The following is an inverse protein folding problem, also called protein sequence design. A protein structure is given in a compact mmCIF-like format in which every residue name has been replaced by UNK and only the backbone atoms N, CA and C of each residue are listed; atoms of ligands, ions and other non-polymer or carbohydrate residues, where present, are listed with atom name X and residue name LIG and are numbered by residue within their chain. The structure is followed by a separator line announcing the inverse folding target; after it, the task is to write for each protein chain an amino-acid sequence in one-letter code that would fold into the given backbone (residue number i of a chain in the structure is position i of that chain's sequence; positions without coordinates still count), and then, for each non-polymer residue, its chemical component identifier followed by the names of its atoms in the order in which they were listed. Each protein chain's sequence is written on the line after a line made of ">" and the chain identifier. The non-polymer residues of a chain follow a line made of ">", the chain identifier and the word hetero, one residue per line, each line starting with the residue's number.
data_IF_393638723386
#
_entry.id   IF_393638723386
#
_cell.length_a   1.000
_cell.length_b   1.000
_cell.length_c   1.000
_cell.angle_alpha   90.00
_cell.angle_beta   90.00
_cell.angle_gamma   90.00
#
_symmetry.space_group_name_H-M   'P 1'
#
loop_
_entity.id
_entity.type
_entity.pdbx_description
1 polymer ?
#
# COMPACT_ATOMS: atom_id res chain seq x y z
N UNK A 1 -25.04 -7.45 -1.81
CA UNK A 1 -23.83 -6.43 -1.11
C UNK A 1 -24.47 -5.21 0.11
N UNK A 2 -25.43 -4.72 -0.46
CA UNK A 2 -25.47 -3.32 0.64
C UNK A 2 -26.03 -3.74 1.88
N UNK A 3 -26.83 -4.57 1.88
CA UNK A 3 -27.08 -5.45 3.24
C UNK A 3 -25.87 -5.88 3.72
N UNK A 4 -24.82 -6.53 3.57
CA UNK A 4 -23.58 -7.32 3.90
C UNK A 4 -22.68 -5.90 4.71
N UNK A 5 -23.10 -5.37 3.32
CA UNK A 5 -21.82 -3.92 3.99
C UNK A 5 -22.24 -3.13 5.20
N UNK A 6 -23.99 -2.93 5.24
CA UNK A 6 -24.68 -2.20 6.52
C UNK A 6 -24.06 -3.46 7.42
N UNK A 7 -23.90 -4.39 7.36
CA UNK A 7 -23.72 -5.05 8.57
C UNK A 7 -22.37 -4.90 9.16
N UNK A 8 -21.10 -5.44 8.45
CA UNK A 8 -20.19 -4.50 8.69
C UNK A 8 -19.52 -3.35 9.06
N UNK A 9 -19.96 -2.70 8.68
CA UNK A 9 -20.15 -1.30 9.32
C UNK A 9 -20.32 -1.20 10.52
N UNK A 10 -21.86 -1.97 11.49
CA UNK A 10 -22.81 -2.03 12.45
C UNK A 10 -21.38 -2.81 12.90
N UNK A 11 -20.55 -3.97 12.56
CA UNK A 11 -19.91 -4.57 12.97
C UNK A 11 -18.08 -4.04 13.63
N UNK A 12 -17.96 -2.48 12.95
CA UNK A 12 -17.42 -1.85 13.42
C UNK A 12 -16.07 -1.77 12.52
N UNK A 13 -16.47 -2.27 11.13
CA UNK A 13 -15.53 -1.90 9.69
C UNK A 13 -15.22 -0.82 9.55
N UNK A 14 -13.99 -0.55 9.28
CA UNK A 14 -13.43 1.11 9.20
C UNK A 14 -13.53 1.84 8.04
N UNK A 15 -13.49 1.03 6.77
CA UNK A 15 -13.96 1.25 5.36
C UNK A 15 -14.53 0.66 4.54
N UNK A 16 -14.56 0.74 3.23
CA UNK A 16 -15.28 0.18 2.69
C UNK A 16 -13.57 0.14 1.06
N UNK A 17 -13.57 -1.01 0.74
CA UNK A 17 -11.87 -1.14 -0.27
C UNK A 17 -12.15 -1.83 -1.65
N UNK A 18 -12.12 -1.01 -2.80
CA UNK A 18 -12.37 -1.86 -3.95
C UNK A 18 -10.83 -1.80 -4.67
N UNK A 19 -11.10 -3.47 -5.14
CA UNK A 19 -10.16 -3.41 -5.89
C UNK A 19 -10.61 -3.76 -7.47
N UNK A 20 -10.56 -2.64 -8.48
CA UNK A 20 -11.42 -2.55 -9.75
C UNK A 20 -10.82 -3.24 -10.79
N UNK A 21 -8.97 -3.47 -10.41
CA UNK A 21 -8.11 -3.92 -11.24
C UNK A 21 -8.62 -5.62 -11.10
N UNK A 22 -8.67 -6.12 -10.41
CA UNK A 22 -9.29 -7.26 -10.05
C UNK A 22 -10.49 -7.88 -10.07
N UNK A 23 -11.33 -6.67 -10.42
CA UNK A 23 -12.86 -7.16 -10.27
C UNK A 23 -13.28 -6.32 -11.49
N UNK A 24 -12.64 -6.37 -12.88
CA UNK A 24 -13.06 -5.55 -14.00
C UNK A 24 -14.50 -5.34 -14.45
N UNK A 25 -15.51 -6.53 -13.97
CA UNK A 25 -16.67 -6.38 -14.48
C UNK A 25 -17.74 -5.98 -13.35
N UNK A 26 -16.90 -5.14 -12.32
CA UNK A 26 -17.58 -4.23 -11.74
C UNK A 26 -18.05 -2.97 -12.45
N UNK A 27 -19.79 -2.63 -12.34
CA UNK A 27 -20.09 -1.67 -12.95
C UNK A 27 -19.70 -0.07 -12.03
N UNK A 28 -19.75 1.04 -12.87
CA UNK A 28 -19.65 2.09 -11.90
C UNK A 28 -20.89 2.62 -11.38
N UNK A 29 -21.90 2.21 -11.50
CA UNK A 29 -23.30 2.24 -11.08
C UNK A 29 -23.15 1.55 -9.88
N UNK A 30 -22.76 0.21 -9.55
CA UNK A 30 -22.60 -0.51 -8.63
C UNK A 30 -21.26 -0.12 -7.40
N UNK A 31 -20.25 0.45 -8.09
CA UNK A 31 -19.43 1.22 -7.01
C UNK A 31 -19.62 2.63 -6.44
N UNK A 32 -20.76 3.04 -7.25
CA UNK A 32 -20.94 4.20 -6.72
C UNK A 32 -22.55 3.97 -5.43
N UNK A 33 -23.25 3.01 -6.15
CA UNK A 33 -23.85 2.56 -5.07
C UNK A 33 -23.69 2.31 -4.01
N UNK A 34 -22.22 1.44 -3.61
CA UNK A 34 -22.00 1.37 -2.54
C UNK A 34 -21.00 2.16 -2.08
N UNK A 35 -20.69 3.24 -2.39
CA UNK A 35 -19.97 4.54 -2.18
C UNK A 35 -20.59 5.21 -1.49
N UNK A 36 -21.99 5.31 -1.91
CA UNK A 36 -23.02 6.31 -1.46
C UNK A 36 -23.20 5.98 0.55
N UNK A 37 -23.55 4.43 0.43
CA UNK A 37 -23.29 4.00 1.35
C UNK A 37 -22.41 4.12 2.69
N UNK A 38 -21.33 4.03 1.92
CA UNK A 38 -20.49 4.01 2.86
C UNK A 38 -20.31 5.55 3.34
N UNK A 39 -20.47 6.60 2.72
CA UNK A 39 -20.57 7.99 2.61
C UNK A 39 -21.80 8.44 3.95
N UNK A 40 -23.09 7.78 3.66
CA UNK A 40 -23.64 7.77 4.67
C UNK A 40 -23.20 7.31 6.50
N UNK A 41 -22.71 6.26 6.15
CA UNK A 41 -21.96 5.80 7.32
C UNK A 41 -20.51 6.66 8.11
N UNK A 42 -20.05 7.83 7.41
CA UNK A 42 -18.85 7.94 7.74
C UNK A 42 -17.79 7.26 6.99
N UNK A 43 -17.80 6.33 6.72
CA UNK A 43 -16.52 5.31 6.60
C UNK A 43 -15.76 5.61 5.02
N UNK A 44 -14.50 5.57 5.70
CA UNK A 44 -13.49 5.44 4.12
C UNK A 44 -13.70 4.44 3.34
N UNK A 45 -13.31 5.63 1.85
CA UNK A 45 -13.52 4.29 0.12
C UNK A 45 -11.80 4.37 0.12
N UNK A 46 -11.28 3.43 0.15
CA UNK A 46 -9.77 3.11 -0.78
C UNK A 46 -10.15 2.26 -1.80
N UNK A 47 -9.48 2.66 -2.07
CA UNK A 47 -9.65 2.33 -4.25
C UNK A 47 -8.26 1.89 -4.94
N UNK A 48 -7.95 0.59 -5.46
CA UNK A 48 -7.43 0.19 -5.99
C UNK A 48 -7.67 0.58 -7.54
N UNK A 49 -7.28 1.38 -8.57
CA UNK A 49 -8.08 1.92 -9.44
C UNK A 49 -8.18 0.82 -10.42
N UNK A 50 -9.05 1.16 -11.49
CA UNK A 50 -9.32 0.17 -12.81
C UNK A 50 -7.90 0.24 -14.13
N UNK A 51 -6.78 0.01 -13.49
CA UNK A 51 -5.92 0.63 -14.44
C UNK A 51 -5.82 -0.57 -15.73
N UNK A 52 -6.21 0.02 -16.97
CA UNK A 52 -6.01 -0.42 -18.42
C UNK A 52 -5.19 -0.66 -18.91
N UNK A 53 -3.91 0.53 -18.73
CA UNK A 53 -2.82 0.64 -19.68
C UNK A 53 -1.76 1.49 -19.08
N UNK A 54 -0.69 1.67 -19.05
CA UNK A 54 0.35 2.59 -18.06
C UNK A 54 0.17 4.33 -18.08
N UNK A 55 -0.82 4.70 -18.99
CA UNK A 55 -1.04 5.85 -19.13
C UNK A 55 -2.43 6.01 -18.81
N UNK A 56 -3.39 5.04 -17.94
CA UNK A 56 -4.59 5.00 -17.99
C UNK A 56 -5.26 5.97 -16.88
N UNK A 57 -4.88 7.42 -17.03
CA UNK A 57 -5.27 8.43 -15.73
C UNK A 57 -6.99 8.39 -15.94
N UNK A 58 -7.50 8.06 -16.95
CA UNK A 58 -9.33 7.79 -16.78
C UNK A 58 -9.66 7.13 -15.50
N UNK A 59 -8.66 6.17 -15.16
CA UNK A 59 -8.91 5.21 -13.95
C UNK A 59 -8.87 6.05 -12.50
N UNK A 60 -7.89 7.02 -12.56
CA UNK A 60 -8.32 8.17 -11.25
C UNK A 60 -8.87 9.20 -11.54
N UNK A 61 -9.61 9.59 -12.52
CA UNK A 61 -10.42 10.54 -12.77
C UNK A 61 -11.98 9.62 -12.35
N UNK A 62 -12.29 8.24 -12.33
CA UNK A 62 -13.22 7.83 -11.73
C UNK A 62 -13.06 7.24 -10.31
N UNK A 63 -12.28 7.74 -9.65
CA UNK A 63 -12.08 7.39 -8.27
C UNK A 63 -12.01 9.20 -7.77
N UNK A 64 -11.58 10.07 -8.18
CA UNK A 64 -12.32 11.60 -7.96
C UNK A 64 -13.32 11.66 -8.17
N UNK A 65 -14.36 10.97 -9.09
CA UNK A 65 -16.03 11.08 -9.67
C UNK A 65 -16.26 10.44 -8.56
N UNK A 66 -15.84 9.46 -7.99
CA UNK A 66 -16.66 8.66 -6.51
C UNK A 66 -16.54 9.60 -5.55
N UNK A 67 -15.56 10.36 -5.13
CA UNK A 67 -15.49 11.17 -4.26
C UNK A 67 -16.48 12.11 -4.10
N UNK A 68 -16.40 13.08 -5.37
CA UNK A 68 -17.26 14.26 -6.05
C UNK A 68 -18.95 13.74 -5.82
N UNK A 69 -19.44 12.64 -6.29
CA UNK A 69 -20.70 12.28 -6.71
C UNK A 69 -21.48 11.88 -4.59
N UNK A 70 -20.02 11.46 -4.32
CA UNK A 70 -20.89 10.64 -2.92
C UNK A 70 -20.93 11.91 -1.67
N UNK A 71 -19.36 12.62 -1.92
CA UNK A 71 -19.12 13.16 -0.63
C UNK A 71 -18.38 12.44 0.69
N UNK A 72 -17.95 11.13 -0.02
CA UNK A 72 -17.24 10.58 0.52
C UNK A 72 -15.57 10.74 0.57
N UNK A 73 -14.64 10.53 2.03
CA UNK A 73 -13.37 10.31 1.52
C UNK A 73 -12.91 9.12 1.03
N UNK A 74 -12.15 9.63 -0.19
CA UNK A 74 -11.59 8.59 -0.95
C UNK A 74 -10.13 8.73 -0.64
N UNK A 75 -9.57 7.45 -0.63
CA UNK A 75 -8.25 7.21 -0.87
C UNK A 75 -7.82 6.45 -1.77
N UNK A 76 -7.16 6.71 -2.95
CA UNK A 76 -6.23 6.23 -4.02
C UNK A 76 -5.25 5.20 -3.53
N UNK A 77 -5.14 4.04 -3.69
CA UNK A 77 -4.10 2.97 -2.70
C UNK A 77 -3.07 3.28 -3.64
N UNK A 78 -2.08 3.38 -3.11
CA UNK A 78 -0.30 2.50 -3.58
C UNK A 78 -0.41 3.45 -5.40
N UNK A 79 -0.16 5.03 -5.03
CA UNK A 79 0.22 5.71 -6.27
C UNK A 79 1.46 5.08 -7.16
N UNK A 80 2.50 4.81 -6.86
CA UNK A 80 3.78 4.51 -7.19
C UNK A 80 3.69 3.41 -8.35
N UNK A 81 2.50 2.10 -7.61
CA UNK A 81 2.39 0.44 -8.33
C UNK A 81 1.82 1.10 -9.44
N UNK A 82 0.20 2.28 -9.48
CA UNK A 82 -0.23 2.47 -10.97
C UNK A 82 -0.60 3.52 -11.52
N UNK A 83 0.73 4.78 -11.19
CA UNK A 83 0.99 5.77 -12.02
C UNK A 83 2.56 5.94 -11.94
N UNK A 84 3.22 5.32 -11.52
CA UNK A 84 4.59 5.68 -11.29
C UNK A 84 5.25 5.35 -12.52
N UNK A 85 4.88 4.62 -13.69
CA UNK A 85 5.85 4.42 -14.99
C UNK A 85 5.73 5.76 -15.93
N UNK A 86 5.95 6.58 -15.38
CA UNK A 86 6.10 7.93 -16.18
C UNK A 86 5.18 8.77 -16.34
N UNK A 87 4.18 8.65 -15.84
CA UNK A 87 2.46 9.38 -15.73
C UNK A 87 2.18 10.67 -14.59
N UNK A 88 3.42 10.15 -13.08
CA UNK A 88 2.84 10.79 -11.75
C UNK A 88 2.61 11.92 -11.66
N UNK A 89 3.30 12.87 -12.49
CA UNK A 89 3.26 14.49 -12.81
C UNK A 89 1.68 14.43 -12.96
N UNK A 90 1.15 13.94 -14.17
CA UNK A 90 -0.11 14.13 -14.19
C UNK A 90 -1.20 13.76 -13.26
N UNK A 91 -0.77 12.28 -12.90
CA UNK A 91 -1.85 12.11 -11.72
C UNK A 91 -1.73 12.78 -10.55
N UNK A 92 -0.76 13.50 -10.31
CA UNK A 92 -0.62 14.17 -9.13
C UNK A 92 -1.35 15.84 -9.33
N UNK A 93 -1.44 16.26 -10.67
CA UNK A 93 -1.89 17.27 -11.40
C UNK A 93 -3.32 17.28 -11.23
N UNK A 94 -4.23 16.29 -11.37
CA UNK A 94 -5.66 15.30 -11.25
C UNK A 94 -5.90 15.62 -9.78
N UNK A 95 -5.13 14.88 -8.75
CA UNK A 95 -5.49 15.20 -7.58
C UNK A 95 -5.37 16.56 -6.85
N UNK A 96 -4.39 17.19 -7.17
CA UNK A 96 -4.56 18.55 -6.65
C UNK A 96 -4.93 19.76 -7.57
N UNK A 97 -5.92 19.28 -8.62
CA UNK A 97 -6.75 20.17 -8.92
C UNK A 97 -8.58 19.63 -8.44
N UNK A 98 -8.53 18.36 -7.88
CA UNK A 98 -9.52 17.76 -7.63
C UNK A 98 -9.50 18.40 -5.89
N UNK A 99 -8.60 18.30 -5.11
CA UNK A 99 -8.17 18.87 -3.89
C UNK A 99 -8.46 20.40 -3.58
N UNK A 100 -8.09 20.94 -4.79
CA UNK A 100 -8.02 22.17 -4.92
C UNK A 100 -9.67 22.93 -4.94
N UNK A 101 -10.64 22.33 -5.63
CA UNK A 101 -12.16 22.35 -6.06
C UNK A 101 -12.69 21.35 -4.56
N UNK A 102 -12.23 21.23 -3.60
CA UNK A 102 -12.57 20.95 -2.49
C UNK A 102 -13.29 19.37 -2.42
N UNK A 103 -12.55 18.69 -2.73
CA UNK A 103 -13.03 17.14 -3.07
C UNK A 103 -12.14 16.53 -2.21
N UNK A 104 -12.73 15.77 -0.89
CA UNK A 104 -11.87 14.79 -0.47
C UNK A 104 -11.62 13.58 -0.92
N UNK A 105 -9.94 13.89 -1.53
CA UNK A 105 -9.63 13.03 -2.06
C UNK A 105 -8.09 12.94 -0.96
N UNK A 106 -7.69 11.47 -1.05
CA UNK A 106 -6.25 11.48 -0.47
C UNK A 106 -5.42 10.26 -1.19
N UNK A 107 -4.34 9.73 -1.08
CA UNK A 107 -3.64 8.97 -1.47
C UNK A 107 -2.52 8.37 -0.45
N UNK A 108 -2.32 7.04 -0.62
CA UNK A 108 -0.74 6.82 -0.29
C UNK A 108 0.01 6.18 -1.51
N UNK A 109 1.31 6.04 -1.24
CA UNK A 109 2.60 5.65 -2.17
C UNK A 109 3.11 4.54 -1.07
N UNK A 110 4.12 3.40 -1.97
CA UNK A 110 5.45 2.75 -1.44
C UNK A 110 6.68 3.43 -1.50
N UNK A 111 7.51 2.65 -1.33
CA UNK A 111 8.91 3.01 -1.69
C UNK A 111 9.60 2.27 -2.17
N UNK A 112 9.17 1.60 -2.97
CA UNK A 112 9.67 0.78 -4.29
C UNK A 112 9.07 0.87 -5.74
N UNK A 113 9.88 0.21 -6.50
CA UNK A 113 9.60 0.92 -8.09
C UNK A 113 9.48 -0.83 -8.26
N UNK A 114 8.40 -1.70 -7.89
CA UNK A 114 7.93 -3.11 -7.77
C UNK A 114 7.23 -3.47 -7.23
N UNK A 115 5.82 -4.02 -8.02
CA UNK A 115 4.68 -4.21 -6.73
C UNK A 115 5.12 -5.74 -6.72
N UNK A 116 4.00 -6.46 -5.87
CA UNK A 116 3.72 -7.85 -5.65
C UNK A 116 2.02 -7.88 -5.64
N UNK A 117 1.80 -9.01 -6.76
CA UNK A 117 0.98 -9.84 -6.96
C UNK A 117 0.05 -11.30 -6.67
N UNK A 118 -0.85 -11.82 -6.83
CA UNK A 118 -0.90 -13.36 -7.13
C UNK A 118 -0.94 -13.40 -8.60
N UNK A 119 -0.27 -14.54 -8.88
CA UNK A 119 0.23 -15.00 -10.35
C UNK A 119 -1.51 -15.56 -11.44
N UNK A 120 -2.31 -15.60 -10.38
CA UNK A 120 -3.43 -15.84 -10.83
C UNK A 120 -4.50 -14.49 -11.04
N UNK A 121 -4.27 -13.29 -10.91
CA UNK A 121 -5.44 -12.29 -10.76
C UNK A 121 -5.28 -11.84 -12.33
N UNK A 122 -5.67 -10.79 -12.82
CA UNK A 122 -5.71 -9.33 -13.78
C UNK A 122 -5.14 -9.79 -14.47
N UNK A 123 -4.30 -8.69 -12.93
CA UNK A 123 -2.79 -7.99 -13.24
C UNK A 123 -2.15 -8.68 -14.20
N UNK A 124 -1.54 -10.13 -14.08
CA UNK A 124 -1.01 -11.12 -14.94
C UNK A 124 -1.89 -11.57 -15.90
N UNK A 125 -2.72 -11.07 -16.63
CA UNK A 125 -2.87 -11.93 -18.05
C UNK A 125 -2.78 -11.30 -18.92
N UNK A 126 -1.86 -12.41 -19.85
CA UNK A 126 -1.03 -11.94 -21.05
C UNK A 126 -1.61 -11.07 -21.96
N UNK A 127 -3.06 -10.29 -22.07
CA UNK A 127 -3.24 -9.15 -22.81
C UNK A 127 -2.48 -7.92 -21.87
N UNK A 128 -2.95 -7.84 -20.77
CA UNK A 128 -2.52 -7.02 -19.74
C UNK A 128 -1.06 -7.05 -19.65
N UNK A 129 0.16 -7.79 -19.57
CA UNK A 129 1.28 -8.07 -19.72
C UNK A 129 2.28 -7.09 -20.78
N UNK A 130 1.03 -8.23 -22.04
CA UNK A 130 1.39 -7.39 -23.12
C UNK A 130 1.47 -5.56 -23.58
N UNK A 131 0.11 -5.08 -22.91
CA UNK A 131 -0.09 -3.42 -22.97
C UNK A 131 0.88 -2.66 -22.02
N UNK A 132 1.62 -3.65 -21.22
CA UNK A 132 2.13 -2.98 -20.03
C UNK A 132 3.52 -2.76 -20.53
N UNK A 133 4.11 -3.89 -21.72
CA UNK A 133 5.43 -3.57 -22.63
C UNK A 133 6.06 -4.30 -21.18
N UNK A 134 5.31 -5.45 -20.26
CA UNK A 134 6.10 -6.09 -19.35
C UNK A 134 6.94 -7.47 -20.16
N UNK A 135 8.40 -8.02 -19.38
CA UNK A 135 8.29 -8.87 -20.83
C UNK A 135 8.45 -9.78 -19.19
N UNK A 136 8.47 -11.14 -19.43
CA UNK A 136 8.34 -12.61 -18.68
C UNK A 136 9.44 -12.70 -17.88
N UNK A 137 10.59 -12.04 -18.64
CA UNK A 137 12.01 -12.00 -17.31
C UNK A 137 11.84 -10.59 -16.54
N UNK A 138 10.91 -10.08 -16.36
CA UNK A 138 10.72 -8.75 -15.46
C UNK A 138 10.13 -9.25 -14.02
N UNK A 139 9.27 -10.13 -14.78
CA UNK A 139 8.45 -10.96 -13.38
C UNK A 139 9.49 -11.79 -12.71
N UNK A 140 9.51 -11.77 -11.24
CA UNK A 140 9.79 -12.74 -10.53
C UNK A 140 9.26 -13.54 -9.58
N UNK A 141 9.12 -14.79 -9.49
CA UNK A 141 8.76 -15.66 -8.48
C UNK A 141 9.23 -15.42 -7.06
N UNK A 142 8.57 -14.64 -6.11
CA UNK A 142 8.77 -14.18 -4.92
C UNK A 142 8.21 -15.60 -3.48
N UNK A 143 7.27 -16.59 -3.84
CA UNK A 143 6.53 -17.25 -2.95
C UNK A 143 7.12 -18.89 -3.56
N UNK A 144 6.46 -19.84 -2.49
CA UNK A 144 6.53 -21.42 -3.22
C UNK A 144 7.89 -22.20 -3.79
N UNK A 145 7.38 -23.09 -4.41
CA UNK A 145 8.48 -23.76 -4.47
C UNK A 145 9.43 -23.26 -5.55
N UNK A 146 8.77 -22.55 -6.21
CA UNK A 146 9.76 -21.65 -7.59
C UNK A 146 10.45 -20.47 -6.98
N UNK A 147 10.17 -20.29 -5.96
CA UNK A 147 10.87 -18.76 -5.33
C UNK A 147 12.20 -18.66 -6.33
N UNK A 148 12.71 -17.46 -6.19
CA UNK A 148 13.87 -17.33 -6.79
C UNK A 148 14.14 -17.33 -8.32
N UNK A 149 12.93 -17.25 -9.13
CA UNK A 149 13.30 -17.50 -10.44
C UNK A 149 12.01 -16.49 -10.94
N UNK A 150 13.09 -16.21 -12.46
CA UNK A 150 12.15 -15.09 -13.31
C UNK A 150 11.41 -16.05 -14.00
N UNK A 151 10.30 -15.51 -14.64
CA UNK A 151 9.32 -16.28 -15.08
C UNK A 151 9.97 -16.31 -16.72
N UNK A 152 9.32 -17.42 -16.86
CA UNK A 152 9.53 -17.83 -18.94
C UNK A 152 8.20 -17.99 -19.15
N UNK A 153 7.74 -18.10 -20.44
CA UNK A 153 6.57 -18.16 -21.36
C UNK A 153 5.93 -19.42 -20.57
N UNK A 154 6.36 -20.51 -20.54
CA UNK A 154 6.70 -21.84 -20.47
C UNK A 154 5.59 -22.02 -18.91
N UNK A 155 6.71 -21.23 -17.72
CA UNK A 155 6.85 -20.92 -17.02
C UNK A 155 4.98 -20.48 -16.19
N UNK A 156 4.92 -19.33 -16.80
CA UNK A 156 3.77 -18.64 -16.71
C UNK A 156 2.76 -19.49 -17.26
N UNK A 157 2.40 -20.18 -18.17
CA UNK A 157 1.30 -21.31 -18.71
C UNK A 157 0.93 -22.00 -17.83
N UNK A 158 1.85 -23.10 -17.21
CA UNK A 158 2.22 -23.97 -16.37
C UNK A 158 1.32 -23.45 -15.12
N UNK A 159 1.60 -22.55 -14.51
CA UNK A 159 1.29 -21.98 -13.50
C UNK A 159 -0.27 -21.55 -13.38
N UNK A 160 -0.69 -20.43 -14.15
CA UNK A 160 -1.90 -20.24 -14.54
C UNK A 160 -2.66 -21.43 -14.77
N UNK A 161 -2.30 -22.50 -15.14
CA UNK A 161 -3.29 -23.82 -15.90
C UNK A 161 -3.09 -24.28 -14.60
N UNK A 162 -2.63 -24.40 -13.51
CA UNK A 162 -2.54 -25.28 -12.59
C UNK A 162 -2.96 -23.93 -11.38
N UNK A 163 -3.45 -23.30 -11.26
CA UNK A 163 -4.02 -22.04 -10.40
C UNK A 163 -3.27 -21.97 -9.15
N UNK A 164 -1.78 -22.28 -9.54
CA UNK A 164 -0.89 -22.09 -8.42
C UNK A 164 -0.83 -20.75 -7.55
N UNK A 165 -0.77 -21.19 -6.57
CA UNK A 165 -0.70 -19.66 -5.43
C UNK A 165 0.12 -19.16 -5.30
N UNK A 166 0.84 -18.26 -6.42
CA UNK A 166 2.33 -17.92 -6.19
C UNK A 166 2.26 -16.35 -6.37
N UNK A 167 3.00 -15.50 -5.71
CA UNK A 167 2.87 -14.47 -4.97
C UNK A 167 4.60 -13.78 -6.49
N UNK A 168 3.71 -12.93 -7.54
CA UNK A 168 4.76 -12.14 -8.63
C UNK A 168 4.90 -10.97 -8.52
N UNK A 169 6.49 -10.76 -8.33
CA UNK A 169 7.10 -9.15 -8.24
C UNK A 169 7.07 -8.97 -9.54
N UNK A 170 6.42 -7.93 -9.81
CA UNK A 170 6.92 -7.31 -11.16
C UNK A 170 7.88 -6.21 -10.68
N UNK A 171 8.93 -5.52 -11.93
CA UNK A 171 9.70 -4.63 -11.64
C UNK A 171 9.33 -3.36 -12.82
N UNK A 172 8.87 -2.24 -12.10
CA UNK A 172 8.33 -1.21 -12.81
C UNK A 172 8.22 0.15 -11.97
N UNK A 173 8.55 1.06 -12.56
CA UNK A 173 8.16 2.49 -12.08
C UNK A 173 9.48 2.96 -12.02
N UNK A 174 9.68 4.21 -11.69
CA UNK A 174 10.80 5.44 -11.65
C UNK A 174 10.83 5.72 -10.09
N UNK A 175 12.37 5.86 -9.56
CA UNK A 175 12.46 6.11 -8.32
C UNK A 175 11.71 7.42 -7.92
N UNK A 176 12.30 8.74 -9.16
CA UNK A 176 11.84 10.16 -8.89
C UNK A 176 10.26 10.37 -8.49
N UNK A 177 9.52 9.68 -9.19
CA UNK A 177 8.20 9.42 -9.08
C UNK A 177 7.12 9.13 -7.76
N UNK A 178 8.29 8.15 -7.29
CA UNK A 178 7.63 7.99 -5.45
C UNK A 178 8.44 9.06 -5.10
N UNK A 179 8.97 9.99 -5.03
CA UNK A 179 9.54 11.29 -4.35
C UNK A 179 8.74 11.85 -4.59
N UNK A 180 8.40 12.08 -5.65
CA UNK A 180 7.75 13.69 -6.53
C UNK A 180 5.35 12.94 -5.57
N UNK A 181 5.12 11.82 -5.41
CA UNK A 181 4.19 11.26 -4.85
C UNK A 181 4.27 12.02 -3.46
N UNK A 182 5.10 11.56 -2.90
CA UNK A 182 5.53 11.42 -1.49
C UNK A 182 5.45 12.90 -0.59
N UNK A 183 5.89 13.91 -1.70
CA UNK A 183 6.02 15.19 -1.40
C UNK A 183 4.73 15.86 -1.28
N UNK A 184 3.55 15.46 -1.86
CA UNK A 184 2.14 15.78 -1.87
C UNK A 184 1.64 15.64 -0.12
N UNK A 185 0.90 16.65 0.21
CA UNK A 185 0.56 16.91 1.92
C UNK A 185 -0.14 15.70 2.02
N UNK A 186 -1.25 15.10 0.99
CA UNK A 186 -2.21 14.06 0.68
C UNK A 186 -1.64 12.98 0.33
N UNK A 187 -0.65 12.72 0.20
CA UNK A 187 -0.16 11.33 -0.19
C UNK A 187 0.98 11.25 1.15
N UNK A 188 0.26 9.64 1.60
CA UNK A 188 0.99 9.26 2.90
C UNK A 188 1.68 7.84 2.50
N UNK A 189 2.42 7.75 3.60
CA UNK A 189 3.41 6.21 3.36
C UNK A 189 2.95 4.90 3.86
N UNK A 190 2.24 4.30 2.82
CA UNK A 190 2.04 2.80 2.92
C UNK A 190 3.07 1.61 2.17
N UNK A 191 3.09 0.60 2.67
CA UNK A 191 3.81 -0.52 2.41
C UNK A 191 3.39 -1.67 1.18
N UNK A 192 2.00 -1.63 1.83
CA UNK A 192 1.06 -2.45 0.56
C UNK A 192 1.66 -3.89 0.28
N UNK A 193 1.44 -4.13 1.52
CA UNK A 193 1.88 -5.99 2.07
C UNK A 193 1.33 -5.68 2.88
N UNK A 194 1.37 -7.74 3.00
CA UNK A 194 0.56 -8.62 4.22
C UNK A 194 1.63 -9.66 4.70
N UNK A 195 1.31 -10.30 5.07
CA UNK A 195 1.71 -12.01 5.46
C UNK A 195 2.35 -12.66 4.19
N UNK A 196 3.26 -13.28 4.00
CA UNK A 196 4.19 -14.58 3.14
C UNK A 196 2.56 -15.01 3.09
N UNK A 197 1.83 -15.71 1.96
CA UNK A 197 0.66 -16.63 2.01
C UNK A 197 1.02 -17.84 2.46
N UNK A 198 2.11 -18.08 2.46
CA UNK A 198 2.56 -19.70 2.62
C UNK A 198 3.09 -19.52 3.68
N UNK A 199 3.62 -17.97 4.78
CA UNK A 199 3.79 -17.95 6.23
C UNK A 199 5.65 -18.71 6.52
N UNK A 200 5.87 -18.71 5.07
CA UNK A 200 7.47 -19.22 4.80
C UNK A 200 8.67 -18.10 5.51
N UNK A 201 9.27 -17.80 6.25
CA UNK A 201 10.18 -17.01 6.24
C UNK A 201 11.31 -17.05 4.98
N UNK A 202 11.41 -15.46 4.47
CA UNK A 202 12.59 -15.15 3.49
C UNK A 202 11.56 -15.30 2.13
N UNK A 203 9.99 -14.84 1.93
CA UNK A 203 9.52 -15.14 0.94
C UNK A 203 8.68 -13.28 1.02
N UNK A 204 8.40 -13.90 -0.21
CA UNK A 204 7.48 -12.23 -0.64
C UNK A 204 8.53 -10.99 -1.00
N UNK A 205 7.89 -9.49 -1.42
CA UNK A 205 8.26 -8.29 -1.37
C UNK A 205 9.32 -7.59 -0.23
N UNK A 206 10.03 -7.29 -0.44
CA UNK A 206 11.08 -6.89 0.82
C UNK A 206 10.73 -5.07 1.19
N UNK A 207 9.23 -4.80 0.77
CA UNK A 207 8.22 -3.50 1.28
C UNK A 207 7.84 -4.01 2.40
N UNK A 208 7.33 -5.65 2.93
CA UNK A 208 7.13 -5.68 4.31
C UNK A 208 8.14 -4.73 5.19
N UNK A 209 9.03 -5.31 5.34
CA UNK A 209 10.43 -4.49 6.33
C UNK A 209 10.38 -3.30 5.93
N UNK A 210 10.74 -3.08 4.82
CA UNK A 210 11.80 -1.84 4.16
C UNK A 210 11.18 -0.84 4.00
N UNK A 211 10.08 -0.75 3.92
CA UNK A 211 9.38 0.27 3.38
C UNK A 211 9.17 1.73 4.53
N UNK A 212 9.45 1.43 5.68
CA UNK A 212 9.21 2.30 6.55
C UNK A 212 10.72 3.51 6.70
N UNK A 213 11.50 2.15 7.19
CA UNK A 213 13.01 2.55 6.97
C UNK A 213 13.49 2.92 6.08
N UNK A 214 13.61 2.67 4.31
CA UNK A 214 13.94 3.53 3.61
C UNK A 214 13.24 4.60 3.29
N UNK A 215 11.94 5.15 3.68
CA UNK A 215 11.91 6.54 3.45
C UNK A 215 11.86 6.88 4.37
N UNK A 216 12.52 6.99 5.73
CA UNK A 216 13.20 8.12 6.85
C UNK A 216 14.96 8.24 5.63
N UNK A 217 15.49 6.67 5.91
CA UNK A 217 16.60 7.26 4.87
C UNK A 217 16.44 7.93 3.69
N UNK A 218 16.00 7.67 2.80
CA UNK A 218 15.95 8.69 1.41
C UNK A 218 15.47 9.94 1.48
N UNK A 219 13.70 10.03 2.26
CA UNK A 219 13.58 11.04 2.42
C UNK A 219 13.77 12.50 3.25
N UNK A 220 14.09 11.72 4.28
CA UNK A 220 14.69 12.77 5.39
C UNK A 220 16.03 13.05 5.43
N UNK A 221 17.18 12.05 5.37
CA UNK A 221 18.23 11.90 5.56
C UNK A 221 18.96 12.24 4.77
N UNK A 222 19.22 11.39 3.30
CA UNK A 222 20.10 11.68 2.18
C UNK A 222 19.15 12.52 1.33
N UNK A 223 18.22 12.57 1.21
CA UNK A 223 17.58 13.39 -0.44
C UNK A 223 17.37 14.99 0.59
N UNK A 224 16.64 15.13 1.70
CA UNK A 224 16.74 15.71 2.64
C UNK A 224 14.92 16.75 2.35
N UNK A 225 14.35 15.66 1.56
CA UNK A 225 13.39 16.35 1.04
C UNK A 225 12.11 16.45 1.90
N UNK A 226 12.31 15.94 3.23
CA UNK A 226 11.15 16.37 4.08
C UNK A 226 11.76 16.37 5.81
N UNK A 227 11.08 17.42 6.24
CA UNK A 227 11.41 17.64 7.52
C UNK A 227 11.61 16.30 8.72
N UNK A 228 12.21 15.62 9.68
CA UNK A 228 11.44 14.62 10.23
C UNK A 228 10.11 14.22 10.75
N UNK A 229 9.90 15.74 11.20
CA UNK A 229 8.77 15.72 11.66
C UNK A 229 7.68 15.79 10.63
N UNK A 230 7.70 16.09 9.65
CA UNK A 230 6.76 16.09 8.15
C UNK A 230 6.81 14.20 8.09
N UNK A 231 7.83 13.86 7.55
CA UNK A 231 7.84 12.71 7.24
C UNK A 231 7.46 11.59 8.91
N UNK A 232 7.38 11.81 10.31
CA UNK A 232 6.85 10.89 11.29
C UNK A 232 5.38 11.18 10.85
N UNK A 233 4.81 12.29 10.67
CA UNK A 233 3.41 13.00 10.53
C UNK A 233 2.52 12.17 9.21
N UNK A 234 3.22 12.01 8.30
CA UNK A 234 2.56 10.95 6.83
C UNK A 234 2.98 9.40 7.26
N UNK A 235 3.57 9.45 8.57
CA UNK A 235 3.67 7.60 9.26
C UNK A 235 2.19 7.57 10.17
N UNK A 236 1.99 8.52 10.73
CA UNK A 236 1.20 8.20 12.05
C UNK A 236 0.00 9.22 11.95
N UNK A 237 0.52 10.01 12.22
CA UNK A 237 -0.89 11.30 12.63
C UNK A 237 -1.63 11.70 11.51
N UNK A 238 -1.22 11.85 10.22
CA UNK A 238 -2.37 12.10 8.95
C UNK A 238 -2.96 10.63 8.86
N UNK A 239 -2.40 9.53 8.50
CA UNK A 239 -3.26 8.05 8.53
C UNK A 239 -4.24 8.33 9.58
N UNK A 240 -3.54 8.41 10.85
CA UNK A 240 -4.68 8.34 12.13
C UNK A 240 -6.15 9.09 12.27
N UNK A 241 -5.77 10.57 11.39
CA UNK A 241 -6.50 11.37 10.92
C UNK A 241 -7.96 11.18 9.85
N UNK A 242 -7.02 10.56 8.96
CA UNK A 242 -7.90 9.94 7.67
C UNK A 242 -8.97 8.81 8.41
N UNK A 243 -8.01 8.12 8.90
CA UNK A 243 -9.15 7.32 9.59
C UNK A 243 -10.19 7.29 10.86
N UNK A 244 -10.17 8.60 10.94
CA UNK A 244 -10.73 9.02 12.61
C UNK A 244 -10.04 8.37 13.53
N UNK A 245 -8.97 7.92 13.90
CA UNK A 245 -8.36 7.10 15.07
C UNK A 245 -7.60 8.65 16.11
N UNK A 246 -9.01 8.89 17.18
CA UNK A 246 -8.35 9.97 17.36
C UNK A 246 -7.51 9.36 19.49
N UNK A 247 -7.13 8.34 19.55
CA UNK A 247 -5.90 8.09 20.17
C UNK A 247 -4.98 7.01 19.45
N UNK A 248 -4.46 7.40 18.25
CA UNK A 248 -3.64 6.94 17.81
C UNK A 248 -2.96 7.65 16.64
N UNK A 249 -1.58 7.52 16.29
CA UNK A 249 -0.61 8.59 15.75
C UNK A 249 0.29 9.81 16.31
N UNK A 250 -0.11 9.71 17.85
CA UNK A 250 0.56 10.75 18.28
C UNK A 250 0.88 10.72 20.44
N UNK A 251 1.80 11.53 20.54
CA UNK A 251 2.43 11.23 21.87
C UNK A 251 1.05 11.96 22.48
N UNK A 252 0.56 11.24 23.27
CA UNK A 252 -0.58 12.37 24.27
C UNK A 252 -0.85 11.45 25.52
N UNK A 253 -1.16 12.13 26.40
CA UNK A 253 -1.64 11.56 27.62
C UNK A 253 -3.03 11.15 27.14
N UNK A 254 -3.46 9.85 27.67
CA UNK A 254 -4.95 8.94 26.95
C UNK A 254 -4.75 8.50 25.52
N UNK A 255 -3.68 8.59 24.78
CA UNK A 255 -3.53 8.01 23.82
C UNK A 255 -3.20 6.41 23.95
N UNK A 256 -2.87 5.91 23.17
CA UNK A 256 -2.69 4.15 22.88
C UNK A 256 -1.40 4.32 23.02
N UNK A 257 -0.21 3.55 23.64
CA UNK A 257 1.04 2.97 24.08
C UNK A 257 1.72 2.42 22.82
N UNK A 258 1.51 2.94 21.50
CA UNK A 258 1.92 2.66 20.67
C UNK A 258 3.04 3.21 19.98
N UNK A 259 4.95 2.84 19.87
CA UNK A 259 5.85 3.47 20.15
C UNK A 259 7.17 2.87 19.44
N UNK A 260 7.59 3.49 18.23
CA UNK A 260 8.61 3.07 17.63
C UNK A 260 9.72 4.18 17.89
N UNK A 261 10.50 3.75 18.73
CA UNK A 261 12.19 4.32 19.29
C UNK A 261 13.10 4.10 17.91
N UNK A 262 13.35 5.00 17.34
CA UNK A 262 14.74 4.62 16.18
C UNK A 262 15.88 5.94 16.37
N UNK A 263 16.87 5.83 15.38
CA UNK A 263 17.91 6.62 15.21
C UNK A 263 17.77 6.81 14.19
N UNK A 264 17.56 8.36 13.61
CA UNK A 264 17.59 8.77 12.36
C UNK A 264 19.11 8.90 11.40
N UNK A 265 20.15 8.55 12.36
CA UNK A 265 21.06 8.62 11.72
C UNK A 265 21.57 7.03 11.42
N UNK A 266 21.09 6.36 11.71
CA UNK A 266 21.44 5.25 11.08
C UNK A 266 20.12 4.10 10.63
N UNK A 267 18.84 4.84 10.58
CA UNK A 267 17.74 4.18 10.20
C UNK A 267 17.83 3.35 8.61
N UNK A 268 18.17 2.19 8.49
CA UNK A 268 17.74 1.97 6.99
C UNK A 268 16.79 0.69 7.12
N UNK A 269 16.53 0.38 5.45
CA UNK A 269 16.43 -1.13 5.53
C UNK A 269 17.48 -1.81 4.84
N UNK A 270 17.47 -3.27 5.37
CA UNK A 270 17.91 -4.34 5.09
C UNK A 270 17.14 -5.17 4.29
N UNK A 271 15.90 -5.25 4.34
CA UNK A 271 15.41 -5.99 3.28
C UNK A 271 15.65 -5.95 1.79
N UNK A 272 16.05 -7.11 0.95
CA UNK A 272 16.19 -6.98 -0.67
C UNK A 272 15.25 -8.34 -1.00
N UNK A 273 15.03 -7.97 -2.47
CA UNK A 273 14.83 -9.37 -3.25
C UNK A 273 15.50 -10.54 -3.41
N UNK A 274 14.89 -11.64 -3.26
CA UNK A 274 15.74 -13.02 -3.48
C UNK A 274 16.51 -13.07 -4.14
N UNK A 275 17.50 -13.84 -3.91
CA UNK A 275 18.61 -13.98 -4.69
C UNK A 275 19.89 -12.59 -4.86
N UNK A 276 19.44 -11.69 -3.86
CA UNK A 276 19.86 -10.15 -3.77
C UNK A 276 20.05 -9.93 -2.41
N UNK A 277 19.04 -10.59 -1.85
CA UNK A 277 19.37 -10.75 0.38
C UNK A 277 18.16 -11.33 0.75
N UNK A 278 17.56 -10.78 1.65
CA UNK A 278 15.79 -11.61 2.37
C UNK A 278 15.29 -10.35 2.67
N UNK A 279 14.25 -10.75 1.70
CA UNK A 279 12.69 -9.47 1.96
C UNK A 279 12.14 -9.60 3.29
N UNK A 280 12.34 -10.39 4.30
CA UNK A 280 12.16 -10.29 5.67
C UNK A 280 13.46 -10.18 6.72
N UNK A 281 14.39 -9.49 6.34
CA UNK A 281 15.60 -8.64 7.30
C UNK A 281 15.21 -7.54 7.89
N UNK A 282 15.39 -7.36 9.19
CA UNK A 282 15.02 -6.20 9.89
C UNK A 282 15.98 -5.36 9.67
N UNK A 283 15.17 -3.90 9.74
CA UNK A 283 16.41 -2.71 9.62
C UNK A 283 16.90 -2.44 10.36
N UNK A 284 18.46 -2.00 10.22
CA UNK A 284 19.01 -1.17 11.12
C UNK A 284 18.43 0.21 11.52
N UNK A 285 18.96 0.66 13.00
CA UNK A 285 18.57 1.76 13.55
C UNK A 285 17.29 1.76 14.22
N UNK A 286 15.93 0.50 14.32
CA UNK A 286 14.99 0.56 15.29
C UNK A 286 15.64 -0.18 16.18
N UNK A 287 15.25 0.55 17.48
CA UNK A 287 15.47 0.05 18.54
C UNK A 287 14.68 -0.58 19.41
N UNK A 288 13.42 -0.06 19.68
CA UNK A 288 11.82 -0.60 20.62
C UNK A 288 10.96 -0.16 19.21
N UNK A 289 9.96 -1.63 19.14
CA UNK A 289 8.74 -1.20 18.68
C UNK A 289 7.74 -1.70 20.33
N UNK A 290 6.77 -0.48 20.23
CA UNK A 290 6.36 -1.00 21.29
C UNK A 290 4.72 -1.16 21.38
N UNK A 291 3.87 -2.06 21.33
CA UNK A 291 2.18 -1.75 21.16
C UNK A 291 1.59 -2.17 22.18
N UNK A 292 0.75 -1.28 22.23
CA UNK A 292 -0.06 -1.27 23.42
C UNK A 292 0.73 -1.29 25.02
N UNK A 293 1.52 -0.61 25.09
CA UNK A 293 2.58 -0.42 26.08
C UNK A 293 3.40 -1.25 26.54
N UNK A 294 3.87 -2.85 25.87
CA UNK A 294 4.16 -3.92 25.34
C UNK A 294 5.19 -3.87 24.52
N UNK A 295 6.76 -4.20 25.07
CA UNK A 295 7.85 -4.10 23.84
C UNK A 295 8.07 -5.63 23.20
N UNK A 296 7.40 -5.32 21.77
CA UNK A 296 7.31 -6.53 21.15
C UNK A 296 8.62 -7.18 19.96
N UNK A 297 9.21 -5.69 20.25
CA UNK A 297 10.68 -6.09 19.30
C UNK A 297 11.55 -5.16 19.72
N UNK A 298 12.94 -5.74 19.88
CA UNK A 298 13.85 -4.94 20.59
C UNK A 298 15.81 -4.94 19.83
N UNK A 299 15.97 -4.37 19.11
CA UNK A 299 17.35 -4.36 18.30
C UNK A 299 17.22 -5.56 17.30
N UNK A 300 16.07 -5.54 16.56
CA UNK A 300 15.78 -6.73 15.14
C UNK A 300 15.49 -7.99 16.07
N UNK A 301 15.08 -7.74 17.59
CA UNK A 301 14.56 -9.11 18.00
C UNK A 301 13.08 -9.19 18.49
N UNK A 302 12.26 -10.03 17.77
CA UNK A 302 10.78 -9.90 18.03
C UNK A 302 10.71 -10.88 19.09
N UNK A 303 9.52 -10.58 20.35
CA UNK A 303 9.24 -11.64 21.58
C UNK A 303 7.96 -11.91 20.98
N UNK A 304 8.26 -13.37 20.30
CA UNK A 304 6.84 -14.02 20.00
C UNK A 304 5.65 -14.33 20.76
N UNK A 305 5.94 -14.71 22.14
CA UNK A 305 5.06 -14.62 23.12
C UNK A 305 4.18 -13.32 23.51
N UNK A 306 4.32 -12.18 23.33
CA UNK A 306 3.93 -10.99 23.62
C UNK A 306 3.41 -10.75 22.21
N UNK A 307 1.97 -10.94 22.20
CA UNK A 307 0.52 -10.56 21.51
C UNK A 307 -0.16 -9.45 21.94
N UNK A 308 -0.17 -8.00 22.24
CA UNK A 308 -0.45 -7.28 22.69
C UNK A 308 -1.78 -6.27 21.53
N UNK A 309 -1.75 -6.76 20.41
CA UNK A 309 -2.10 -5.65 19.50
C UNK A 309 -3.90 -6.47 19.70
N UNK A 310 -4.57 -5.13 19.19
CA UNK A 310 -5.86 -5.57 19.00
C UNK A 310 -6.66 -4.58 17.68
N UNK A 311 -7.81 -5.30 17.35
CA UNK A 311 -8.12 -5.15 16.13
C UNK A 311 -9.20 -3.68 16.47
N UNK A 312 -8.81 -2.88 15.38
CA UNK A 312 -9.52 -1.58 15.44
C UNK A 312 -10.78 -1.89 15.14
N UNK A 313 -11.86 -1.19 15.84
CA UNK A 313 -12.77 -1.05 15.55
C UNK A 313 -13.49 0.26 15.83
N UNK A 314 -14.48 0.28 14.50
CA UNK A 314 -14.85 2.16 14.16
C UNK A 314 -16.69 2.18 14.80
N UNK A 315 -17.32 2.63 15.97
CA UNK A 315 -18.24 1.96 15.78
C UNK A 315 -18.69 3.70 15.14
#
# INVERSE_FOLDING_TARGET
>A
MKKLLEKEFANGAVGLSFGLEYAPGSSFEEVIALSKLASQYKKLISIHTRLKAPDDLESLKEAVKISEITGALVQVSHLVYQYGEGVMTEALGILDKARKNGVNIWADSGMYTSFATGITTSVFDEDHIKKFGWKFSDLYIASGKLKGKCLTKKLYDKMRQNDEDAVIICYTGVEEEIYEALLRDYVVLSSDTGPSPTGDIGEGHPQNCGTFPRFFKKMVREKKYLSLIDAIKKCTLIPANILGLKNKGRLSAGCDGDLVIFDIDTIEDKSDFLGKGRPDAYPNGVHYVIVNGHVVAEYGKIKKDILPGRAIKMN
#
